data_IF_517877930872
#
_entry.id   IF_517877930872
#
_cell.length_a   1.000
_cell.length_b   1.000
_cell.length_c   1.000
_cell.angle_alpha   90.00
_cell.angle_beta   90.00
_cell.angle_gamma   90.00
#
_symmetry.space_group_name_H-M   'P 1'
#
loop_
_entity.id
_entity.type
_entity.pdbx_description
1 polymer ?
#
# COMPACT_ATOMS: atom_id res chain seq x y z
N UNK A 1 -16.14 12.43 -7.27
CA UNK A 1 -15.52 12.42 -8.72
C UNK A 1 -14.30 11.02 -8.34
N UNK A 2 -14.56 10.14 -9.82
CA UNK A 2 -13.89 8.62 -9.80
C UNK A 2 -12.62 9.44 -10.20
N UNK A 3 -11.74 8.84 -9.69
CA UNK A 3 -10.66 8.79 -10.33
C UNK A 3 -9.64 7.66 -10.42
N UNK A 4 -8.33 7.28 -10.88
CA UNK A 4 -8.23 5.83 -11.04
C UNK A 4 -6.29 6.40 -10.59
N UNK A 5 -6.16 5.91 -9.89
CA UNK A 5 -4.51 6.24 -9.42
C UNK A 5 -3.97 4.84 -8.74
N UNK A 6 -2.69 4.50 -8.62
CA UNK A 6 -1.98 3.62 -8.17
C UNK A 6 -0.79 4.14 -6.94
N UNK A 7 -0.87 3.62 -5.69
CA UNK A 7 -0.49 4.05 -4.67
C UNK A 7 0.08 2.98 -4.06
N UNK A 8 1.26 3.26 -2.59
CA UNK A 8 1.54 1.92 -1.88
C UNK A 8 1.07 2.45 -0.71
N UNK A 9 0.16 1.35 -0.20
CA UNK A 9 -0.29 0.82 1.37
C UNK A 9 0.97 1.23 2.62
N UNK A 10 0.59 2.42 3.03
CA UNK A 10 1.09 2.27 4.50
C UNK A 10 0.89 2.26 5.65
N UNK A 11 -0.43 1.96 5.89
CA UNK A 11 -0.81 1.51 7.37
C UNK A 11 -2.45 1.50 6.82
N UNK A 12 -2.69 0.06 7.80
CA UNK A 12 -4.31 -0.07 7.49
C UNK A 12 -4.77 -0.36 9.12
N UNK A 13 -5.70 0.57 9.40
CA UNK A 13 -6.55 0.69 10.79
C UNK A 13 -8.11 0.24 10.89
N UNK A 14 -8.80 0.01 11.92
CA UNK A 14 -10.05 -0.99 11.67
C UNK A 14 -10.69 0.68 11.95
N UNK A 15 -11.82 0.89 11.59
CA UNK A 15 -13.14 1.92 11.41
C UNK A 15 -13.70 1.25 12.64
N UNK A 16 -14.53 0.46 11.57
CA UNK A 16 -16.11 -0.48 12.18
C UNK A 16 -15.62 -1.75 11.73
N UNK A 17 -17.06 -2.37 11.74
CA UNK A 17 -17.05 -4.22 11.92
C UNK A 17 -16.90 -4.01 9.76
N UNK A 18 -17.55 -3.23 8.88
CA UNK A 18 -17.59 -3.55 7.80
C UNK A 18 -16.47 -2.94 7.16
N UNK A 19 -16.02 -1.74 7.60
CA UNK A 19 -14.71 -0.91 7.13
C UNK A 19 -13.47 -0.62 7.66
N UNK A 20 -12.19 -0.52 7.03
CA UNK A 20 -11.15 -0.17 6.90
C UNK A 20 -10.91 1.09 6.75
N UNK A 21 -9.93 1.99 7.47
CA UNK A 21 -9.33 3.35 6.79
C UNK A 21 -7.86 2.46 6.11
N UNK A 22 -7.31 2.72 5.36
CA UNK A 22 -6.34 2.59 4.23
C UNK A 22 -5.42 3.90 4.17
N UNK A 23 -4.22 4.06 4.94
CA UNK A 23 -3.27 5.23 4.10
C UNK A 23 -2.83 4.76 3.39
N UNK A 24 -2.67 5.59 2.03
CA UNK A 24 -2.24 4.77 0.91
C UNK A 24 -1.47 6.64 0.62
N UNK A 25 0.23 5.87 0.27
CA UNK A 25 1.01 7.37 -0.89
C UNK A 25 0.40 7.07 -2.28
N UNK A 26 -0.16 7.83 -3.07
CA UNK A 26 -0.66 8.14 -4.69
C UNK A 26 0.31 8.71 -4.93
N UNK A 27 0.54 8.03 -6.35
CA UNK A 27 1.34 8.88 -7.44
C UNK A 27 0.96 10.26 -7.66
N UNK A 28 -0.26 10.41 -7.69
CA UNK A 28 -1.20 11.54 -8.35
C UNK A 28 -1.25 12.73 -7.20
N UNK A 29 -1.94 12.10 -5.90
CA UNK A 29 -2.60 12.99 -5.13
C UNK A 29 -1.46 13.01 -3.78
N UNK A 30 -0.32 12.09 -3.47
CA UNK A 30 0.18 11.92 -2.38
C UNK A 30 -0.19 11.63 -1.39
N UNK A 31 0.01 11.47 -0.07
CA UNK A 31 -0.79 10.67 0.85
C UNK A 31 -1.87 10.84 1.34
N UNK A 32 -2.71 9.94 1.06
CA UNK A 32 -4.52 10.18 1.57
C UNK A 32 -4.53 9.14 2.15
N UNK A 33 -5.90 9.01 2.82
CA UNK A 33 -6.53 7.96 3.63
C UNK A 33 -7.98 7.47 2.70
N UNK A 34 -8.12 6.41 2.71
CA UNK A 34 -9.20 5.85 2.07
C UNK A 34 -9.85 4.44 2.86
N UNK A 35 -10.98 4.82 3.29
CA UNK A 35 -12.40 4.54 3.54
C UNK A 35 -12.17 2.95 2.41
N UNK A 36 -12.78 1.58 2.81
CA UNK A 36 -12.16 0.38 2.24
C UNK A 36 -13.16 -0.67 3.09
N UNK A 37 -14.57 -0.99 2.26
CA UNK A 37 -14.94 -2.41 2.68
C UNK A 37 -14.35 -3.45 2.81
N UNK A 38 -15.04 -3.43 4.18
CA UNK A 38 -14.45 -5.40 4.37
C UNK A 38 -15.48 -6.35 4.11
N UNK A 39 -15.09 -6.98 3.36
CA UNK A 39 -15.67 -8.31 2.62
C UNK A 39 -15.88 -8.81 3.99
N UNK A 40 -17.62 -9.91 3.49
CA UNK A 40 -17.83 -11.02 4.77
C UNK A 40 -17.28 -12.07 4.09
N UNK A 41 -17.87 -12.43 2.96
CA UNK A 41 -17.11 -13.74 2.63
C UNK A 41 -16.15 -14.24 2.38
N UNK A 42 -15.64 -15.29 2.24
CA UNK A 42 -13.96 -16.24 1.49
C UNK A 42 -13.63 -15.43 0.64
N UNK A 43 -14.64 -14.82 -0.61
CA UNK A 43 -14.62 -14.84 -1.95
C UNK A 43 -14.10 -13.40 -1.78
N UNK A 44 -14.09 -12.96 -0.62
CA UNK A 44 -13.55 -11.32 -0.64
C UNK A 44 -11.78 -11.27 -0.01
N UNK A 45 -11.47 -12.23 1.23
CA UNK A 45 -10.66 -12.37 1.44
C UNK A 45 -8.73 -11.94 0.47
N UNK A 46 -9.45 -11.82 -0.58
CA UNK A 46 -8.75 -11.94 -1.61
C UNK A 46 -8.10 -9.84 -1.62
N UNK A 47 -9.30 -9.71 -1.38
CA UNK A 47 -9.37 -7.75 -1.62
C UNK A 47 -8.30 -7.51 -0.23
N UNK A 48 -8.39 -8.40 1.00
CA UNK A 48 -7.73 -8.07 2.40
C UNK A 48 -6.01 -8.21 1.88
N UNK A 49 -5.81 -9.28 0.99
CA UNK A 49 -4.03 -9.21 0.59
C UNK A 49 -3.25 -8.20 0.05
N UNK A 50 -4.73 -7.28 -0.80
CA UNK A 50 -4.37 -5.75 -1.30
C UNK A 50 -3.76 -4.85 -0.33
N UNK A 51 -4.26 -5.02 0.86
CA UNK A 51 -3.93 -3.85 1.47
C UNK A 51 -2.55 -4.02 2.70
N UNK A 52 -1.85 -4.92 2.42
CA UNK A 52 -0.70 -5.54 3.47
C UNK A 52 0.37 -3.96 3.21
N UNK A 53 1.23 -4.20 4.45
CA UNK A 53 2.64 -3.02 4.36
C UNK A 53 3.09 -2.96 2.71
N UNK A 54 3.13 -2.04 2.29
CA UNK A 54 3.84 -1.58 0.84
C UNK A 54 3.61 -2.19 -0.10
N UNK A 55 2.47 -2.98 0.07
CA UNK A 55 1.82 -3.18 -1.38
C UNK A 55 1.05 -2.33 -2.03
N UNK A 56 1.33 -3.11 -3.69
CA UNK A 56 1.29 -1.71 -4.84
C UNK A 56 0.26 -1.90 -5.46
N UNK A 57 -0.80 -0.63 -5.27
CA UNK A 57 -2.03 -1.02 -5.75
C UNK A 57 -2.78 -0.10 -6.71
N UNK A 58 -3.35 -0.86 -7.88
CA UNK A 58 -3.94 0.16 -8.73
C UNK A 58 -5.54 0.29 -8.29
N UNK A 59 -6.29 1.42 -8.02
CA UNK A 59 -7.66 1.43 -7.18
C UNK A 59 -8.10 3.11 -8.39
N UNK A 60 -9.20 3.14 -7.85
CA UNK A 60 -10.73 4.20 -8.40
C UNK A 60 -11.10 4.19 -7.11
N UNK A 61 -10.70 5.44 -6.75
CA UNK A 61 -11.55 5.86 -5.44
C UNK A 61 -12.35 7.46 -5.91
N UNK A 62 -13.24 7.63 -5.39
CA UNK A 62 -14.13 9.41 -4.87
C UNK A 62 -13.44 10.18 -4.15
N UNK A 63 -13.08 10.68 -5.25
CA UNK A 63 -12.43 12.36 -4.47
C UNK A 63 -13.99 13.10 -4.58
N UNK A 64 -14.00 13.53 -3.07
CA UNK A 64 -15.25 14.40 -3.00
C UNK A 64 -14.39 15.87 -2.46
N UNK A 65 -14.87 16.72 -3.03
CA UNK A 65 -14.22 17.96 -2.09
C UNK A 65 -14.44 17.77 -0.80
N UNK A 66 -13.44 18.85 0.41
CA UNK A 66 -14.10 19.04 1.70
C UNK A 66 -13.92 17.83 2.27
N UNK A 67 -13.44 16.37 1.87
CA UNK A 67 -13.65 15.43 2.12
C UNK A 67 -11.96 14.58 3.00
N UNK A 68 -11.70 14.34 3.83
CA UNK A 68 -10.44 14.11 4.38
C UNK A 68 -10.41 12.50 3.94
N UNK A 69 -11.36 12.05 3.52
CA UNK A 69 -11.75 10.50 3.69
C UNK A 69 -12.38 9.70 2.40
N UNK A 70 -11.86 9.23 1.76
CA UNK A 70 -12.33 8.77 0.21
C UNK A 70 -12.55 7.62 -0.01
N UNK A 71 -13.93 7.32 -0.78
CA UNK A 71 -13.91 5.73 -0.53
C UNK A 71 -13.40 4.88 -1.77
N UNK A 72 -12.87 4.00 -1.48
CA UNK A 72 -12.68 2.85 -2.98
C UNK A 72 -13.47 2.24 -3.53
N UNK A 73 -13.52 2.25 -4.81
CA UNK A 73 -14.71 1.53 -5.62
C UNK A 73 -14.06 0.44 -5.43
N UNK A 74 -12.73 0.44 -6.63
CA UNK A 74 -12.11 -1.12 -6.90
C UNK A 74 -10.67 -0.64 -6.96
N UNK A 75 -10.25 -1.85 -6.26
CA UNK A 75 -8.68 -2.18 -6.11
C UNK A 75 -8.18 -3.54 -6.76
N UNK A 76 -6.76 -3.10 -7.12
CA UNK A 76 -6.14 -4.55 -8.13
C UNK A 76 -4.74 -4.23 -7.59
N UNK A 77 -3.86 -5.69 -7.62
CA UNK A 77 -2.20 -5.83 -7.23
C UNK A 77 -1.98 -4.77 -8.72
N UNK A 78 -1.07 -3.62 -8.63
CA UNK A 78 -0.38 -3.02 -9.67
C UNK A 78 0.76 -4.20 -9.51
N UNK A 79 1.57 -4.43 -8.76
CA UNK A 79 2.39 -5.12 -9.15
C UNK A 79 2.34 -6.36 -7.86
N UNK A 80 2.22 -7.48 -8.14
CA UNK A 80 2.44 -8.80 -6.90
C UNK A 80 3.37 -8.62 -6.47
N UNK A 81 3.81 -9.04 -5.52
CA UNK A 81 4.67 -9.46 -4.68
C UNK A 81 5.12 -10.75 -5.23
N UNK A 82 6.28 -11.00 -5.42
CA UNK A 82 6.77 -12.76 -5.12
C UNK A 82 7.16 -13.52 -4.05
N UNK A 83 7.87 -12.33 -3.54
CA UNK A 83 8.45 -12.97 -2.31
C UNK A 83 8.26 -12.02 -0.68
N UNK A 84 7.78 -10.98 -1.10
CA UNK A 84 8.05 -10.05 -0.36
C UNK A 84 6.97 -10.32 0.94
N UNK A 85 5.93 -10.93 1.05
CA UNK A 85 4.78 -11.00 2.25
C UNK A 85 5.30 -12.17 2.72
N UNK A 86 6.22 -13.29 1.77
CA UNK A 86 5.74 -14.62 2.37
C UNK A 86 7.51 -14.95 3.29
N UNK A 87 8.06 -14.14 2.89
CA UNK A 87 9.79 -14.24 3.75
C UNK A 87 9.65 -13.36 4.86
N UNK A 88 9.46 -14.23 5.74
CA UNK A 88 9.47 -13.09 7.49
C UNK A 88 10.84 -12.43 7.36
N UNK A 89 11.82 -12.65 7.06
CA UNK A 89 12.76 -11.45 6.97
C UNK A 89 12.30 -10.13 6.07
N UNK A 90 12.03 -10.18 4.72
CA UNK A 90 11.29 -9.46 4.41
C UNK A 90 10.07 -8.53 4.81
N UNK A 91 9.30 -10.02 5.13
CA UNK A 91 8.02 -9.42 5.91
C UNK A 91 8.36 -8.41 6.83
N UNK A 92 9.44 -8.70 7.67
CA UNK A 92 9.53 -7.48 8.69
C UNK A 92 9.93 -6.09 8.07
N UNK A 93 11.07 -6.45 7.61
CA UNK A 93 11.72 -5.28 6.86
C UNK A 93 10.67 -4.22 5.93
N UNK A 94 9.47 -4.84 5.52
CA UNK A 94 8.15 -4.33 5.28
C UNK A 94 7.51 -4.05 5.65
N UNK A 95 7.31 -4.26 7.14
CA UNK A 95 6.38 -3.94 8.27
C UNK A 95 7.06 -2.49 8.81
N UNK A 96 8.33 -2.33 8.75
CA UNK A 96 9.26 -1.32 9.64
C UNK A 96 8.97 -0.17 8.70
N UNK A 97 9.32 -0.17 7.36
CA UNK A 97 9.22 0.88 6.56
C UNK A 97 7.83 1.18 6.13
N UNK A 98 6.62 0.36 6.45
CA UNK A 98 5.94 1.12 6.11
C UNK A 98 5.34 2.06 7.37
N UNK A 99 5.59 1.51 8.08
CA UNK A 99 5.22 2.08 9.79
C UNK A 99 6.10 3.65 9.28
N UNK A 100 7.35 3.41 9.30
CA UNK A 100 8.24 4.58 8.97
C UNK A 100 7.77 5.47 8.02
N UNK A 101 7.63 5.12 6.62
CA UNK A 101 6.82 6.04 5.52
C UNK A 101 5.66 6.66 6.13
N UNK A 102 4.47 6.13 6.82
CA UNK A 102 3.35 6.46 7.42
C UNK A 102 3.51 7.75 8.03
N UNK A 103 4.95 7.58 8.82
CA UNK A 103 5.13 9.03 9.70
C UNK A 103 5.36 9.96 8.95
N UNK A 104 6.56 9.22 7.92
CA UNK A 104 7.42 10.40 7.30
C UNK A 104 6.64 11.12 6.71
N UNK A 105 5.96 10.71 5.57
CA UNK A 105 5.18 10.86 4.67
C UNK A 105 3.74 11.30 5.16
N UNK A 106 3.45 11.71 6.33
CA UNK A 106 2.12 12.29 7.23
C UNK A 106 1.63 13.48 6.41
N UNK A 107 2.07 14.01 5.90
CA UNK A 107 1.22 15.57 5.02
C UNK A 107 2.26 15.26 3.80
N UNK A 108 3.21 14.60 3.37
CA UNK A 108 3.05 14.62 1.73
C UNK A 108 2.30 14.94 0.64
N UNK A 109 2.53 15.83 -0.63
CA UNK A 109 1.82 16.74 -0.80
C UNK A 109 2.26 15.67 -2.76
N UNK A 110 1.69 15.65 -3.39
CA UNK A 110 2.09 14.85 -4.80
C UNK A 110 3.69 15.10 -4.89
N UNK A 111 4.79 13.83 -5.41
CA UNK A 111 5.75 14.29 -5.47
C UNK A 111 6.10 12.65 -6.12
N UNK A 112 5.70 12.99 -7.83
CA UNK A 112 6.21 11.88 -8.58
C UNK A 112 7.63 11.49 -8.35
N UNK A 113 8.90 12.04 -8.48
CA UNK A 113 10.62 11.94 -7.82
C UNK A 113 10.41 10.64 -6.86
N UNK A 114 9.75 10.95 -5.59
CA UNK A 114 9.66 9.84 -4.64
C UNK A 114 8.95 9.40 -4.79
N UNK A 115 7.93 9.02 -5.11
CA UNK A 115 7.31 8.15 -5.44
C UNK A 115 7.70 6.84 -6.74
N UNK A 116 8.17 7.44 -7.21
CA UNK A 116 9.73 6.34 -8.35
C UNK A 116 10.48 5.64 -7.47
N UNK A 117 10.80 6.47 -6.86
CA UNK A 117 12.11 5.98 -5.90
C UNK A 117 11.57 5.11 -4.91
N UNK A 118 10.49 5.24 -4.12
CA UNK A 118 9.70 4.17 -3.26
C UNK A 118 9.69 2.85 -4.32
N UNK A 119 8.91 3.31 -5.31
CA UNK A 119 8.31 1.85 -5.74
C UNK A 119 8.92 1.38 -6.74
N UNK A 120 10.19 1.78 -7.08
CA UNK A 120 11.61 0.89 -7.49
C UNK A 120 12.51 0.46 -6.40
N UNK A 121 12.34 0.80 -5.41
CA UNK A 121 13.06 0.45 -3.74
C UNK A 121 12.16 -1.39 -3.30
N UNK A 122 11.11 -0.74 -3.49
CA UNK A 122 10.06 -1.83 -2.88
C UNK A 122 10.66 -3.25 -3.76
N UNK A 123 10.10 -3.04 -5.04
CA UNK A 123 10.50 -4.19 -5.97
C UNK A 123 11.34 -4.31 -6.00
N UNK A 124 12.76 -3.48 -5.54
CA UNK A 124 14.12 -4.32 -5.68
C UNK A 124 13.89 -5.79 -4.29
N UNK A 125 13.51 -4.76 -3.20
CA UNK A 125 12.99 -5.52 -1.93
C UNK A 125 12.37 -7.05 -2.40
N UNK A 126 11.54 -7.09 -2.89
CA UNK A 126 10.46 -7.97 -3.22
C UNK A 126 11.65 -9.25 -4.43
N UNK A 127 11.91 -8.27 -5.26
CA UNK A 127 12.88 -9.00 -6.43
C UNK A 127 14.86 -9.18 -5.74
N UNK A 128 15.13 -9.12 -4.83
CA UNK A 128 16.09 -9.60 -4.07
C UNK A 128 16.37 -10.58 -3.80
N UNK A 129 17.48 -11.58 -4.08
CA UNK A 129 18.10 -13.09 -3.69
C UNK A 129 18.53 -12.77 -1.92
N UNK A 130 17.75 -13.34 -0.99
CA UNK A 130 18.45 -13.83 0.29
C UNK A 130 19.36 -14.34 0.40
N UNK A 131 19.98 -15.20 -1.03
CA UNK A 131 21.20 -15.78 -1.06
C UNK A 131 22.92 -15.18 -0.94
N UNK A 132 22.61 -13.73 -1.13
CA UNK A 132 24.01 -12.92 -0.93
C UNK A 132 24.18 -12.45 0.18
N UNK A 133 23.65 -12.71 1.27
CA UNK A 133 23.83 -12.66 2.43
C UNK A 133 24.74 -14.07 2.91
N UNK A 134 24.06 -15.19 2.29
CA UNK A 134 24.84 -16.54 2.85
C UNK A 134 26.41 -16.71 1.97
N UNK A 135 26.64 -15.89 0.66
CA UNK A 135 27.92 -15.68 0.08
C UNK A 135 28.76 -15.41 0.68
N UNK A 136 28.59 -14.42 1.46
CA UNK A 136 29.48 -14.20 2.38
C UNK A 136 30.18 -14.76 3.78
N UNK A 137 29.53 -15.78 4.14
CA UNK A 137 29.79 -16.76 4.68
C UNK A 137 31.06 -17.77 4.41
#
# INVERSE_FOLDING_TARGET
>A
MLQKTVGIVLHTLKYNDTSNIVDIYTRENGRASFLVSVPRSRKSAVKTVLFQPLSMIEFEADYRPMSNLYRIKEAKSWYPFRTLPYDPYKSSIAMFLAEFLYRALREEAENGPLFAYLEHSIRWLDECDRSFSRSEE
#
